data_IF_819467468041
#
_entry.id   IF_819467468041
#
_cell.length_a   1.000
_cell.length_b   1.000
_cell.length_c   1.000
_cell.angle_alpha   90.00
_cell.angle_beta   90.00
_cell.angle_gamma   90.00
#
_symmetry.space_group_name_H-M   'P 1'
#
loop_
_entity.id
_entity.type
_entity.pdbx_description
1 polymer ?
#
# COMPACT_ATOMS: atom_id res chain seq x y z
N UNK A 1 8.12 -10.36 -9.38
CA UNK A 1 8.28 -9.17 -8.24
C UNK A 1 7.60 -8.52 -8.83
N UNK A 2 6.60 -7.55 -7.71
CA UNK A 2 5.80 -6.65 -7.58
C UNK A 2 7.04 -5.36 -8.04
N UNK A 3 6.43 -4.53 -8.96
CA UNK A 3 7.59 -3.38 -8.64
C UNK A 3 7.09 -2.15 -7.33
N UNK A 4 8.55 -2.10 -6.70
CA UNK A 4 8.47 -1.06 -5.61
C UNK A 4 8.42 0.50 -6.19
N UNK A 5 7.44 1.25 -6.05
CA UNK A 5 7.29 2.93 -6.25
C UNK A 5 7.60 3.13 -4.97
N UNK A 6 8.86 4.60 -5.11
CA UNK A 6 8.68 5.59 -4.55
C UNK A 6 8.04 5.92 -4.00
N UNK A 7 7.60 6.83 -3.02
CA UNK A 7 6.42 7.75 -2.16
C UNK A 7 7.07 8.37 -0.93
N UNK A 8 6.51 9.64 -1.04
CA UNK A 8 6.58 10.59 0.19
C UNK A 8 5.82 11.01 1.19
N UNK A 9 5.85 10.67 2.12
CA UNK A 9 4.60 11.30 3.37
C UNK A 9 5.73 12.51 4.39
N UNK A 10 5.00 13.35 4.30
CA UNK A 10 5.43 14.53 5.62
C UNK A 10 6.86 14.53 5.19
N UNK A 11 7.71 14.43 4.05
CA UNK A 11 9.14 14.51 4.18
C UNK A 11 9.66 13.15 4.15
N UNK A 12 9.34 11.97 4.84
CA UNK A 12 10.16 10.68 4.86
C UNK A 12 9.77 10.03 3.58
N UNK A 13 10.39 9.18 3.36
CA UNK A 13 10.67 8.21 2.42
C UNK A 13 10.44 6.74 2.62
N UNK A 14 9.10 5.89 1.74
CA UNK A 14 8.92 5.12 1.64
C UNK A 14 8.52 4.27 0.47
N UNK A 15 8.93 3.05 0.28
CA UNK A 15 8.48 2.45 -1.00
C UNK A 15 7.64 1.61 -0.52
N UNK A 16 6.30 1.68 -1.92
CA UNK A 16 5.43 0.98 -1.73
C UNK A 16 4.86 -0.17 -3.28
N UNK A 17 4.48 -0.76 -2.86
CA UNK A 17 3.98 -1.95 -3.54
C UNK A 17 2.06 -2.72 -3.64
N UNK A 18 2.01 -2.79 -5.23
CA UNK A 18 0.58 -2.62 -5.02
C UNK A 18 0.33 -3.91 -6.15
N UNK A 19 -0.35 -4.83 -5.50
CA UNK A 19 -0.95 -6.16 -6.05
C UNK A 19 -1.92 -6.13 -5.63
N UNK A 20 -2.49 -7.42 -6.65
CA UNK A 20 -3.92 -7.70 -6.60
C UNK A 20 -4.06 -9.07 -6.81
N UNK A 21 -4.84 -9.34 -5.92
CA UNK A 21 -5.28 -10.56 -5.07
C UNK A 21 -6.89 -11.56 -5.58
N UNK A 22 -6.99 -12.37 -6.37
CA UNK A 22 -8.32 -13.01 -6.85
C UNK A 22 -8.47 -13.98 -6.05
N UNK A 23 -9.24 -13.96 -5.40
CA UNK A 23 -9.75 -14.69 -4.45
C UNK A 23 -10.82 -15.78 -5.10
N UNK A 24 -10.72 -16.95 -5.22
CA UNK A 24 -11.82 -17.94 -6.37
C UNK A 24 -12.97 -17.79 -5.78
N UNK A 25 -13.45 -17.42 -4.42
CA UNK A 25 -14.58 -17.60 -3.34
C UNK A 25 -15.56 -16.41 -3.72
N UNK A 26 -14.90 -15.29 -3.91
CA UNK A 26 -16.12 -13.49 -3.69
C UNK A 26 -16.17 -12.93 -4.88
N UNK A 27 -15.35 -13.51 -6.07
CA UNK A 27 -15.78 -12.69 -7.57
C UNK A 27 -15.60 -11.29 -7.57
N UNK A 28 -14.81 -10.74 -6.11
CA UNK A 28 -14.40 -9.44 -6.10
C UNK A 28 -12.78 -9.51 -5.77
N UNK A 29 -11.49 -9.64 -6.79
CA UNK A 29 -10.56 -9.38 -6.30
C UNK A 29 -10.26 -8.29 -5.34
N UNK A 30 -9.35 -8.54 -4.30
CA UNK A 30 -9.08 -7.68 -3.63
C UNK A 30 -7.13 -7.04 -3.74
N UNK A 31 -7.55 -5.78 -3.85
CA UNK A 31 -5.78 -4.61 -3.89
C UNK A 31 -4.88 -4.94 -2.32
N UNK A 32 -4.15 -5.22 -2.56
CA UNK A 32 -3.35 -5.49 -1.42
C UNK A 32 -1.72 -4.99 -1.36
N UNK A 33 -1.64 -4.09 -0.26
CA UNK A 33 -0.63 -2.56 -0.14
C UNK A 33 0.14 -3.41 0.56
N UNK A 34 1.39 -3.69 0.37
CA UNK A 34 2.78 -3.77 0.79
C UNK A 34 3.56 -2.20 1.15
N UNK A 35 3.87 -1.96 2.72
CA UNK A 35 4.37 -0.85 2.52
C UNK A 35 6.03 -1.03 3.13
N UNK A 36 7.04 -0.15 2.34
CA UNK A 36 8.12 -0.23 3.25
C UNK A 36 8.91 0.88 3.66
N UNK A 37 10.00 0.76 4.77
CA UNK A 37 10.56 1.76 5.05
C UNK A 37 11.59 1.69 4.03
N UNK A 38 12.38 3.24 3.87
CA UNK A 38 13.63 4.23 3.25
C UNK A 38 14.50 2.70 3.34
N UNK A 39 15.08 2.11 4.01
CA UNK A 39 15.81 0.63 4.39
C UNK A 39 15.22 -0.20 3.43
N UNK A 40 13.81 -0.28 3.05
CA UNK A 40 13.31 -1.43 2.12
C UNK A 40 13.40 -2.57 3.22
N UNK A 41 13.03 -2.35 4.44
CA UNK A 41 12.19 -3.30 5.34
C UNK A 41 10.91 -3.44 5.28
N UNK A 42 10.14 -4.59 5.40
CA UNK A 42 8.46 -4.49 5.12
C UNK A 42 8.47 -3.68 6.18
N UNK A 43 7.28 -2.96 6.30
CA UNK A 43 6.95 -2.02 7.68
C UNK A 43 4.78 -2.41 7.67
N UNK A 44 4.62 -2.65 7.01
CA UNK A 44 3.22 -2.93 6.24
C UNK A 44 2.49 -4.12 5.39
N UNK A 45 1.79 -5.11 5.70
CA UNK A 45 1.67 -6.23 4.62
C UNK A 45 0.34 -6.67 5.59
N UNK A 46 -0.87 -6.05 4.13
CA UNK A 46 -2.09 -6.25 4.43
C UNK A 46 -3.49 -5.45 3.46
N UNK A 47 -4.52 -6.34 3.23
CA UNK A 47 -5.33 -6.10 2.64
C UNK A 47 -6.22 -4.44 2.71
N UNK A 48 -5.75 -3.90 1.33
CA UNK A 48 -5.94 -2.56 0.92
C UNK A 48 -7.29 -1.85 0.70
N UNK A 49 -7.90 -2.34 -0.21
CA UNK A 49 -8.88 -1.77 -1.15
C UNK A 49 -9.46 -3.07 -1.84
N UNK A 50 -10.94 -3.09 -1.92
CA UNK A 50 -11.76 -3.96 -2.75
C UNK A 50 -11.39 -3.56 -4.51
N UNK A 51 -11.73 -4.07 -5.21
CA UNK A 51 -11.58 -4.62 -6.58
C UNK A 51 -12.07 -3.05 -7.06
N UNK A 52 -13.24 -2.77 -6.89
CA UNK A 52 -14.01 -1.76 -7.62
C UNK A 52 -13.45 -0.25 -6.64
N UNK A 53 -12.72 -0.56 -5.52
CA UNK A 53 -12.36 1.09 -5.32
C UNK A 53 -11.02 1.38 -5.85
N UNK A 54 -11.67 2.92 -6.14
CA UNK A 54 -10.35 3.73 -6.56
C UNK A 54 -9.34 4.18 -6.11
N UNK A 55 -8.04 3.43 -6.58
CA UNK A 55 -6.65 3.31 -5.58
C UNK A 55 -5.81 4.31 -6.20
N UNK A 56 -5.40 5.65 -5.91
CA UNK A 56 -4.29 6.57 -5.74
C UNK A 56 -3.56 7.11 -5.02
N UNK A 57 -2.21 7.36 -5.49
CA UNK A 57 -1.12 7.59 -4.89
C UNK A 57 -1.58 8.46 -2.87
N UNK A 58 -2.96 9.33 -3.09
CA UNK A 58 -3.28 9.80 -2.15
C UNK A 58 -3.42 9.22 -0.70
N UNK A 59 -4.69 8.43 -1.49
CA UNK A 59 -4.45 7.30 -0.52
C UNK A 59 -3.62 6.64 0.63
N UNK A 60 -2.51 5.98 -0.77
CA UNK A 60 -1.69 5.25 0.00
C UNK A 60 -0.31 6.44 1.00
N UNK A 61 -0.59 7.58 0.83
CA UNK A 61 -0.09 8.97 1.52
C UNK A 61 -0.58 8.57 2.57
N UNK A 62 -2.02 9.06 2.54
CA UNK A 62 -2.81 9.27 4.04
C UNK A 62 -2.78 8.03 4.58
N UNK A 63 -3.04 6.52 4.46
CA UNK A 63 -2.74 5.49 5.08
C UNK A 63 -1.20 5.28 5.69
N UNK A 64 0.08 5.89 4.79
CA UNK A 64 1.47 5.67 5.41
C UNK A 64 1.15 7.01 6.68
N UNK A 65 0.36 8.09 6.46
CA UNK A 65 0.50 9.23 7.76
C UNK A 65 -0.27 8.49 9.39
N UNK A 66 -1.63 7.81 8.78
CA UNK A 66 -2.29 7.57 9.86
C UNK A 66 -1.76 6.41 10.50
N UNK A 67 -0.78 5.29 9.86
CA UNK A 67 -0.10 4.36 10.39
C UNK A 67 0.98 4.72 11.16
N UNK A 68 1.97 5.80 10.56
CA UNK A 68 3.73 5.25 10.83
C UNK A 68 4.05 6.84 11.29
N UNK A 69 3.19 8.05 11.08
CA UNK A 69 3.34 9.21 11.55
C UNK A 69 2.78 10.33 12.14
N UNK A 70 1.74 9.56 12.61
CA UNK A 70 0.92 10.26 14.16
C UNK A 70 1.75 10.45 15.21
N UNK A 71 1.82 11.64 15.26
CA UNK A 71 2.80 12.35 16.74
C UNK A 71 1.90 12.68 17.40
#
# INVERSE_FOLDING_TARGET
MTKLERISAQGEGFFYSLSFDIDDFIGDGIWWLQIYNDNRDLIHDEPFASSISRIDEQKIVETIKDNFLTY
#
